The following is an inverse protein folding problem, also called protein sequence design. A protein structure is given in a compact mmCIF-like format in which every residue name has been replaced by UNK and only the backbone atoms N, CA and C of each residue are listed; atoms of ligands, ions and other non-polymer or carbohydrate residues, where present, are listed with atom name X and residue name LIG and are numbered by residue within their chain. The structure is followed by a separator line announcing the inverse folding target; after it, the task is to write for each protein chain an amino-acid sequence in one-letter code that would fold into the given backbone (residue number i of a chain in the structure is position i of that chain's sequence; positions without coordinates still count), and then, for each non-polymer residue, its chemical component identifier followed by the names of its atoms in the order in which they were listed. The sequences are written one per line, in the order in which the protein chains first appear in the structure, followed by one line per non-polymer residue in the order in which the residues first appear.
data_IF_550371327812
#
_entry.id   IF_550371327812
#
_cell.length_a   1.000
_cell.length_b   1.000
_cell.length_c   1.000
_cell.angle_alpha   90.00
_cell.angle_beta   90.00
_cell.angle_gamma   90.00
#
_symmetry.space_group_name_H-M   'P 1'
#
loop_
_entity.id
_entity.type
_entity.pdbx_description
1 polymer ?
#
# COMPACT_ATOMS: atom_id res chain seq x y z
N UNK A 1 0.68 7.69 -38.81
CA UNK A 1 0.66 7.30 -37.48
C UNK A 1 -0.06 8.52 -36.98
N UNK A 2 -1.70 7.74 -36.27
CA UNK A 2 -2.45 8.76 -35.52
C UNK A 2 -2.63 8.37 -34.22
N UNK A 3 -1.43 9.73 -33.58
CA UNK A 3 -1.85 9.74 -31.83
C UNK A 3 -3.59 9.88 -31.50
N UNK A 4 -3.92 9.02 -31.20
CA UNK A 4 -5.34 9.30 -30.32
C UNK A 4 -4.90 9.66 -29.00
N UNK A 5 -5.47 10.72 -29.21
CA UNK A 5 -5.30 11.90 -27.89
C UNK A 5 -6.49 11.35 -27.01
N UNK A 6 -5.84 10.73 -25.89
CA UNK A 6 -7.47 10.27 -24.82
C UNK A 6 -7.65 11.28 -23.79
N UNK A 7 -8.30 12.53 -24.03
CA UNK A 7 -8.67 13.67 -23.98
C UNK A 7 -9.86 12.74 -22.40
N UNK A 8 -8.90 13.01 -21.13
CA UNK A 8 -10.02 13.02 -20.17
C UNK A 8 -10.84 14.21 -19.74
N UNK A 9 -12.10 14.19 -20.20
CA UNK A 9 -12.21 15.73 -20.48
C UNK A 9 -13.34 15.43 -18.61
N UNK A 10 -12.52 16.61 -17.92
CA UNK A 10 -12.90 16.91 -16.48
C UNK A 10 -14.76 17.49 -16.83
N UNK A 11 -15.44 16.46 -16.82
CA UNK A 11 -16.90 17.05 -16.73
C UNK A 11 -17.38 17.09 -14.97
N UNK A 12 -17.21 18.26 -14.52
CA UNK A 12 -17.34 18.34 -12.93
C UNK A 12 -19.46 18.45 -13.11
N UNK A 13 -19.95 17.20 -13.19
CA UNK A 13 -21.32 17.11 -13.14
C UNK A 13 -21.53 15.75 -12.76
N UNK A 14 -22.21 15.53 -11.55
CA UNK A 14 -22.90 14.27 -11.33
C UNK A 14 -23.60 13.17 -12.00
N UNK A 15 -24.10 13.58 -13.37
CA UNK A 15 -24.30 12.97 -14.30
C UNK A 15 -23.90 12.05 -15.57
N UNK A 16 -22.60 12.62 -15.48
CA UNK A 16 -21.50 11.55 -16.53
C UNK A 16 -21.08 10.29 -15.31
N UNK A 17 -21.70 9.57 -14.14
CA UNK A 17 -21.53 8.42 -14.18
C UNK A 17 -21.91 7.21 -15.39
N UNK A 18 -21.19 6.45 -15.33
CA UNK A 18 -21.28 4.99 -16.16
C UNK A 18 -21.83 4.12 -15.06
N UNK A 19 -22.99 3.86 -15.51
CA UNK A 19 -23.78 2.71 -15.01
C UNK A 19 -23.83 1.66 -15.50
N UNK A 20 -22.66 0.91 -15.27
CA UNK A 20 -22.97 -1.10 -15.30
C UNK A 20 -23.99 -1.86 -14.90
N UNK A 21 -24.21 -1.71 -15.32
CA UNK A 21 -25.58 -3.50 -14.49
C UNK A 21 -24.86 -4.37 -14.96
N UNK A 22 -24.26 -5.21 -13.80
CA UNK A 22 -23.83 -6.60 -13.58
C UNK A 22 -24.68 -7.32 -13.65
N UNK A 23 -25.96 -7.09 -12.90
CA UNK A 23 -26.48 -8.49 -12.28
C UNK A 23 -27.33 -9.07 -13.72
N UNK A 24 -27.78 -8.60 -14.81
CA UNK A 24 -28.95 -8.96 -15.96
C UNK A 24 -28.32 -9.80 -16.99
N UNK A 25 -27.03 -8.99 -17.50
CA UNK A 25 -26.29 -9.63 -18.17
C UNK A 25 -25.35 -10.92 -18.68
N UNK A 26 -25.42 -11.41 -19.61
CA UNK A 26 -24.65 -12.46 -20.15
C UNK A 26 -23.17 -11.72 -20.92
N UNK A 27 -22.06 -11.28 -19.94
CA UNK A 27 -20.99 -10.89 -20.69
C UNK A 27 -19.85 -11.86 -21.80
N UNK A 28 -19.68 -11.18 -22.75
CA UNK A 28 -19.32 -12.61 -23.88
C UNK A 28 -17.85 -12.17 -23.34
N UNK A 29 -17.31 -13.50 -23.26
CA UNK A 29 -16.14 -13.74 -22.86
C UNK A 29 -15.12 -13.85 -24.12
N UNK A 30 -14.14 -12.62 -23.25
CA UNK A 30 -12.74 -12.07 -24.51
C UNK A 30 -11.91 -12.11 -23.76
N UNK A 31 -11.00 -12.65 -24.51
CA UNK A 31 -9.47 -12.79 -23.72
C UNK A 31 -8.98 -11.19 -24.27
N UNK A 32 -8.15 -11.11 -23.09
CA UNK A 32 -8.06 -9.39 -23.27
C UNK A 32 -6.15 -9.22 -22.80
N UNK A 33 -5.13 -9.00 -23.83
CA UNK A 33 -3.83 -8.76 -23.40
C UNK A 33 -4.22 -7.42 -22.67
N UNK A 34 -3.13 -7.67 -21.54
CA UNK A 34 -2.92 -6.14 -20.91
C UNK A 34 -2.48 -4.59 -22.28
N UNK A 35 -1.95 -5.28 -23.19
CA UNK A 35 -1.34 -4.55 -24.12
C UNK A 35 -2.59 -3.53 -25.53
N UNK A 36 -3.52 -4.49 -25.15
CA UNK A 36 -4.50 -4.12 -25.65
C UNK A 36 -5.35 -2.48 -25.45
N UNK A 37 -4.88 -2.52 -24.05
CA UNK A 37 -5.66 -0.84 -22.96
C UNK A 37 -4.61 -0.35 -22.86
N UNK A 38 -3.50 -0.78 -22.50
CA UNK A 38 -2.31 0.04 -21.85
C UNK A 38 -1.03 -0.32 -22.80
N UNK A 39 -0.01 0.91 -22.37
CA UNK A 39 1.24 0.50 -22.76
C UNK A 39 1.98 -0.39 -21.89
N UNK A 40 2.72 -1.18 -21.98
CA UNK A 40 3.41 -2.07 -20.98
C UNK A 40 4.68 -1.53 -20.65
N UNK A 41 5.95 -1.76 -20.28
CA UNK A 41 6.84 -1.85 -19.85
C UNK A 41 7.53 -2.65 -18.48
N UNK A 42 8.35 -3.32 -19.47
CA UNK A 42 9.03 -3.98 -18.01
C UNK A 42 10.53 -3.35 -17.63
N UNK A 43 10.49 -3.28 -16.22
CA UNK A 43 11.96 -2.41 -16.03
C UNK A 43 12.79 -3.78 -14.96
N UNK A 44 13.43 -3.96 -15.47
CA UNK A 44 14.19 -5.21 -15.06
C UNK A 44 15.11 -4.39 -13.79
N UNK A 45 15.34 -5.35 -13.00
CA UNK A 45 15.98 -4.71 -11.40
C UNK A 45 17.05 -5.00 -11.54
N UNK A 46 18.18 -4.50 -11.36
CA UNK A 46 19.97 -4.57 -11.41
C UNK A 46 19.55 -5.98 -9.78
N UNK A 47 20.77 -6.61 -10.15
CA UNK A 47 20.62 -7.61 -8.96
C UNK A 47 22.57 -7.73 -8.85
N UNK A 48 22.63 -7.62 -7.65
CA UNK A 48 24.20 -7.85 -7.76
C UNK A 48 24.76 -8.56 -6.05
N UNK A 49 25.52 -8.64 -5.50
CA UNK A 49 25.98 -9.32 -3.72
C UNK A 49 25.03 -8.42 -2.91
N UNK A 50 25.01 -7.35 -3.18
CA UNK A 50 24.32 -6.01 -1.82
C UNK A 50 22.93 -6.18 -2.88
N UNK A 51 22.32 -6.31 -3.40
CA UNK A 51 21.08 -6.19 -4.48
C UNK A 51 20.14 -7.47 -4.75
N UNK A 52 20.45 -8.82 -3.82
CA UNK A 52 19.17 -9.44 -3.93
C UNK A 52 17.97 -9.23 -3.53
N UNK A 53 16.71 -9.34 -3.78
CA UNK A 53 15.70 -8.88 -3.47
C UNK A 53 14.97 -10.37 -3.59
N UNK A 54 14.08 -10.68 -2.57
CA UNK A 54 12.78 -11.52 -2.75
C UNK A 54 11.63 -10.72 -2.55
N UNK A 55 11.39 -10.06 -3.03
CA UNK A 55 10.54 -8.46 -2.42
C UNK A 55 9.09 -8.00 -3.41
N UNK A 56 8.52 -7.53 -3.15
CA UNK A 56 7.64 -6.41 -3.39
C UNK A 56 8.41 -4.85 -3.42
N UNK A 57 7.66 -4.77 -4.93
CA UNK A 57 7.49 -3.21 -5.25
C UNK A 57 6.08 -2.48 -3.65
N UNK A 58 7.19 -1.98 -3.25
CA UNK A 58 6.39 -0.80 -2.41
C UNK A 58 6.04 0.51 -2.69
N UNK A 59 6.16 0.96 -3.52
CA UNK A 59 6.33 2.75 -4.17
C UNK A 59 6.65 2.89 -4.75
N UNK A 60 6.22 3.45 -6.20
CA UNK A 60 6.97 3.67 -7.48
C UNK A 60 6.52 5.20 -7.76
N UNK A 61 7.74 6.07 -7.15
CA UNK A 61 8.29 7.70 -7.72
C UNK A 61 8.22 7.90 -9.30
N UNK A 62 8.68 9.11 -9.16
CA UNK A 62 8.87 9.97 -10.47
C UNK A 62 10.32 9.37 -11.11
N UNK A 63 11.18 9.35 -9.73
CA UNK A 63 13.00 9.10 -9.97
C UNK A 63 13.22 7.47 -9.53
N UNK A 64 11.92 7.52 -8.13
CA UNK A 64 13.03 5.80 -7.59
C UNK A 64 11.84 4.90 -7.74
N UNK A 65 12.03 3.75 -7.22
CA UNK A 65 11.10 2.66 -7.03
C UNK A 65 11.91 1.85 -5.57
N UNK A 66 10.93 1.63 -4.93
CA UNK A 66 11.10 0.98 -3.48
C UNK A 66 10.55 -0.53 -3.13
N UNK A 67 11.80 -1.36 -2.60
CA UNK A 67 11.31 -2.94 -2.84
C UNK A 67 11.95 -3.08 -1.77
N UNK A 68 10.68 -3.88 -1.13
CA UNK A 68 10.93 -4.68 -0.07
C UNK A 68 10.75 -6.00 0.58
N UNK A 69 12.15 -6.88 0.94
CA UNK A 69 11.78 -8.00 0.76
C UNK A 69 10.45 -8.41 1.51
N UNK A 70 10.13 -9.96 0.86
CA UNK A 70 9.04 -10.52 1.29
C UNK A 70 9.30 -10.94 3.07
N UNK A 71 10.20 -11.39 3.37
CA UNK A 71 11.06 -11.62 4.81
C UNK A 71 11.48 -9.92 5.71
N UNK A 72 10.73 -9.65 6.65
CA UNK A 72 10.66 -8.73 7.62
C UNK A 72 12.62 -8.59 7.89
N UNK A 73 13.53 -8.81 6.85
CA UNK A 73 14.49 -8.44 7.23
C UNK A 73 15.30 -7.05 7.80
N UNK A 74 14.41 -6.31 6.87
CA UNK A 74 14.52 -4.77 7.80
C UNK A 74 14.86 -4.28 6.13
N UNK A 75 15.24 -4.87 5.14
CA UNK A 75 15.73 -4.53 3.75
C UNK A 75 15.12 -3.70 3.02
N UNK A 76 15.45 -2.30 2.63
CA UNK A 76 14.50 -1.38 1.38
C UNK A 76 15.94 -1.13 0.23
N UNK A 77 14.97 -1.44 -0.62
CA UNK A 77 16.01 -1.48 -2.04
C UNK A 77 15.63 -0.28 -2.68
N UNK A 78 16.43 0.81 -3.05
CA UNK A 78 15.91 1.90 -3.40
C UNK A 78 16.94 1.68 -5.06
N UNK A 79 15.71 1.55 -5.81
CA UNK A 79 16.17 1.53 -7.42
C UNK A 79 15.86 2.85 -8.73
N UNK A 80 16.52 3.24 -9.63
CA UNK A 80 16.07 4.52 -9.86
C UNK A 80 15.17 3.92 -11.04
N UNK A 81 14.56 4.97 -11.90
CA UNK A 81 13.21 4.38 -12.99
C UNK A 81 13.92 3.74 -14.03
N UNK A 82 15.13 3.28 -14.30
CA UNK A 82 15.73 2.28 -15.20
C UNK A 82 15.68 0.92 -14.68
N UNK A 83 15.66 1.03 -13.37
CA UNK A 83 15.87 -0.55 -12.62
C UNK A 83 17.24 -0.69 -11.85
N UNK A 84 18.01 0.88 -12.23
CA UNK A 84 19.81 0.51 -11.68
C UNK A 84 19.51 0.58 -9.91
N UNK A 85 20.27 -0.21 -9.36
CA UNK A 85 20.13 -0.24 -7.79
C UNK A 85 21.09 1.26 -7.71
N UNK A 86 20.69 1.67 -6.71
CA UNK A 86 21.15 2.86 -6.19
C UNK A 86 21.80 3.03 -4.65
N UNK A 87 20.68 2.39 -3.71
CA UNK A 87 21.00 1.88 -2.69
C UNK A 87 20.20 1.23 -1.94
N UNK A 88 20.87 0.80 -1.02
CA UNK A 88 20.12 -0.24 0.34
C UNK A 88 20.05 0.17 1.60
N UNK A 89 19.22 0.53 2.22
CA UNK A 89 18.57 0.95 3.53
C UNK A 89 18.21 -0.10 4.29
N UNK A 90 18.73 -0.27 5.52
CA UNK A 90 18.27 -0.91 6.83
C UNK A 90 18.54 -0.35 7.90
N UNK A 91 17.31 0.14 8.65
CA UNK A 91 17.72 0.45 10.04
C UNK A 91 16.57 -0.33 11.42
N UNK A 92 16.82 -1.65 10.86
CA UNK A 92 16.30 -2.60 11.70
C UNK A 92 16.94 -2.51 13.19
N UNK A 93 16.00 -1.99 14.27
CA UNK A 93 16.78 -2.59 15.43
C UNK A 93 15.83 -2.13 16.37
N UNK A 94 15.98 -1.75 17.53
CA UNK A 94 15.38 -1.35 18.60
C UNK A 94 15.78 0.04 19.51
N UNK A 95 16.30 0.59 19.04
CA UNK A 95 16.63 2.12 19.24
C UNK A 95 15.59 3.37 18.78
N UNK A 96 15.54 4.21 19.41
CA UNK A 96 14.92 5.22 19.02
C UNK A 96 14.29 5.63 17.45
N UNK A 97 15.46 5.48 16.80
CA UNK A 97 15.82 6.01 15.41
C UNK A 97 16.05 4.53 14.55
N UNK A 98 15.49 3.31 15.20
CA UNK A 98 15.20 2.50 14.27
C UNK A 98 13.70 2.00 14.03
N UNK A 99 13.12 1.40 13.47
CA UNK A 99 12.20 0.27 13.30
C UNK A 99 12.52 -1.29 13.74
N UNK A 100 11.32 -1.77 14.73
CA UNK A 100 11.42 -3.16 15.08
C UNK A 100 11.06 -4.18 14.10
N UNK A 101 10.13 -3.35 13.09
CA UNK A 101 9.35 -4.28 12.15
C UNK A 101 9.29 -3.23 10.97
N UNK A 102 9.77 -3.67 9.90
CA UNK A 102 8.69 -3.05 8.28
C UNK A 102 7.94 -3.41 7.50
N UNK A 103 6.82 -3.11 8.29
CA UNK A 103 5.54 -3.85 7.42
C UNK A 103 4.80 -3.48 6.17
N UNK A 104 5.54 -2.12 5.59
CA UNK A 104 4.96 -1.55 4.55
C UNK A 104 6.39 -0.01 4.44
N UNK A 105 6.37 0.16 3.00
CA UNK A 105 7.10 2.02 2.96
C UNK A 105 6.50 2.37 1.85
N UNK A 106 6.15 3.37 2.21
CA UNK A 106 5.43 4.40 0.79
C UNK A 106 6.41 5.79 1.03
N UNK A 107 6.60 6.24 -0.23
CA UNK A 107 7.55 7.25 -0.91
C UNK A 107 7.10 8.78 -1.04
N UNK A 108 7.54 9.38 -0.25
CA UNK A 108 7.27 10.85 -0.66
C UNK A 108 8.31 11.68 -1.49
N UNK A 109 8.72 11.69 -2.94
CA UNK A 109 9.89 12.47 -3.40
C UNK A 109 9.80 13.68 -3.27
N UNK A 110 8.47 14.23 -3.39
CA UNK A 110 8.32 15.87 -3.49
C UNK A 110 8.75 16.67 -2.35
N UNK A 111 9.01 15.73 -0.91
CA UNK A 111 9.60 16.27 0.48
C UNK A 111 10.59 15.52 0.71
N UNK A 112 11.36 14.79 0.31
CA UNK A 112 12.57 13.90 -0.11
C UNK A 112 12.05 12.55 1.36
N UNK A 113 10.84 12.05 1.59
CA UNK A 113 10.79 11.29 2.52
C UNK A 113 10.34 9.83 2.02
N UNK A 114 10.60 8.94 2.88
CA UNK A 114 10.15 7.63 3.24
C UNK A 114 9.40 7.47 4.62
N UNK A 115 8.38 6.89 4.64
CA UNK A 115 7.43 6.58 5.82
C UNK A 115 7.57 4.69 5.77
N UNK A 116 8.01 4.03 6.82
CA UNK A 116 8.14 3.24 7.43
C UNK A 116 6.89 2.62 8.27
N UNK A 117 6.23 2.04 7.62
CA UNK A 117 4.63 1.57 8.96
C UNK A 117 5.34 0.31 10.14
N UNK A 118 6.28 1.00 10.97
CA UNK A 118 7.09 -0.06 12.08
C UNK A 118 5.21 -0.44 12.91
N UNK A 119 4.74 -1.50 12.72
CA UNK A 119 3.72 -1.84 12.71
C UNK A 119 3.45 -2.86 14.59
N UNK A 120 5.14 -3.54 14.58
CA UNK A 120 5.23 -3.71 16.13
C UNK A 120 4.99 -2.49 17.10
N UNK A 121 6.00 -1.52 16.82
CA UNK A 121 5.67 -0.28 17.69
C UNK A 121 4.54 0.58 17.88
N UNK A 122 3.61 0.30 16.58
CA UNK A 122 2.79 0.91 16.35
C UNK A 122 2.89 2.46 16.60
N UNK A 123 3.83 2.69 15.29
CA UNK A 123 5.02 4.22 14.94
C UNK A 123 4.99 4.32 13.36
N UNK A 124 5.21 5.07 12.70
CA UNK A 124 5.39 5.66 11.53
C UNK A 124 6.91 6.13 11.76
N UNK A 125 7.72 5.72 10.97
CA UNK A 125 9.24 5.82 11.24
C UNK A 125 9.30 6.74 9.96
N UNK A 126 10.02 8.05 9.65
CA UNK A 126 9.89 8.71 8.80
C UNK A 126 11.75 8.96 8.48
N UNK A 127 12.36 8.71 7.40
CA UNK A 127 13.52 9.01 7.26
C UNK A 127 13.58 9.73 5.42
N UNK A 128 14.44 10.45 5.64
CA UNK A 128 14.85 11.10 4.10
C UNK A 128 15.14 9.87 3.16
N UNK A 129 15.13 10.00 1.94
CA UNK A 129 15.54 9.03 0.73
C UNK A 129 17.38 8.26 0.90
N UNK A 130 17.73 9.13 1.54
CA UNK A 130 19.55 8.66 1.83
C UNK A 130 19.45 7.63 2.95
N UNK A 131 18.51 7.40 3.76
CA UNK A 131 17.91 6.48 5.32
C UNK A 131 18.65 7.36 6.31
N UNK A 132 18.71 8.60 6.42
CA UNK A 132 18.74 9.02 7.40
C UNK A 132 17.30 9.39 8.29
N UNK A 133 17.48 9.01 9.15
CA UNK A 133 16.20 9.45 10.48
C UNK A 133 15.65 10.87 10.67
N UNK A 134 14.70 11.05 10.30
CA UNK A 134 13.59 12.50 10.34
C UNK A 134 12.99 12.63 11.58
N UNK A 135 12.03 11.86 11.71
CA UNK A 135 11.67 11.89 13.09
C UNK A 135 10.35 10.23 13.05
N UNK A 136 9.24 10.48 14.17
CA UNK A 136 8.59 9.34 14.20
C UNK A 136 7.45 9.77 14.42
N UNK A 137 6.29 9.14 13.89
CA UNK A 137 4.52 9.49 14.48
C UNK A 137 4.31 8.49 15.18
N UNK A 138 3.43 8.71 16.19
CA UNK A 138 2.61 7.83 17.13
C UNK A 138 1.35 7.51 15.97
N UNK A 139 1.17 6.62 15.90
CA UNK A 139 -0.35 6.04 15.52
C UNK A 139 -1.02 6.19 16.80
N UNK A 140 -2.51 7.51 16.20
CA UNK A 140 -3.43 7.71 17.32
C UNK A 140 -4.23 6.75 17.50
N UNK A 141 -4.54 6.41 18.77
CA UNK A 141 -5.79 5.16 19.19
C UNK A 141 -6.63 5.91 19.79
N UNK A 142 -8.04 5.51 19.49
CA UNK A 142 -9.03 5.99 20.14
C UNK A 142 -9.61 4.43 20.48
N UNK A 143 -8.63 3.97 21.65
CA UNK A 143 -8.80 2.55 22.06
C UNK A 143 -7.83 1.73 21.66
N UNK A 144 -7.87 0.34 22.41
CA UNK A 144 -6.50 -0.48 22.33
C UNK A 144 -6.58 -1.46 21.04
N UNK A 145 -7.36 -1.10 20.14
CA UNK A 145 -7.54 -2.22 18.90
C UNK A 145 -7.25 -1.13 17.51
N UNK A 146 -7.10 0.39 17.61
CA UNK A 146 -6.76 0.35 16.23
C UNK A 146 -5.24 0.88 15.79
N UNK A 147 -5.03 0.14 14.73
CA UNK A 147 -3.67 -0.19 14.31
C UNK A 147 -3.54 0.21 12.63
N UNK A 148 -2.45 1.12 12.20
CA UNK A 148 -2.89 1.14 10.71
C UNK A 148 -1.77 -0.53 10.08
N UNK A 149 -2.71 -1.11 9.42
CA UNK A 149 -2.03 -2.60 8.64
C UNK A 149 -1.27 -2.06 7.26
N UNK A 150 -1.67 -1.33 6.96
CA UNK A 150 -0.83 -0.04 5.53
C UNK A 150 -1.37 1.16 5.48
N UNK A 151 0.36 1.94 4.81
CA UNK A 151 0.22 3.51 5.01
C UNK A 151 0.42 3.22 2.84
N UNK A 152 -0.02 4.71 2.64
CA UNK A 152 0.40 5.23 1.09
C UNK A 152 0.28 6.32 1.70
N UNK A 153 1.21 6.83 0.63
CA UNK A 153 1.04 8.38 0.21
C UNK A 153 -0.24 8.73 -0.34
N UNK A 154 -0.58 9.97 0.21
CA UNK A 154 -2.24 10.72 -0.66
C UNK A 154 -2.01 11.69 -1.08
N UNK A 155 -0.74 12.46 -0.29
CA UNK A 155 -1.32 14.34 -1.14
C UNK A 155 0.07 14.84 -0.08
N UNK A 156 0.31 15.60 -0.24
CA UNK A 156 1.60 16.65 0.33
C UNK A 156 1.57 16.70 1.85
N UNK A 157 0.67 16.75 2.68
CA UNK A 157 0.30 16.71 3.59
C UNK A 157 -0.23 15.55 4.55
N UNK A 158 -0.78 14.71 3.81
CA UNK A 158 -1.19 13.67 4.34
C UNK A 158 -0.99 12.32 3.85
N UNK A 159 -0.87 11.03 4.86
CA UNK A 159 -0.66 9.47 4.52
C UNK A 159 -2.45 9.22 4.23
N UNK A 160 -2.66 8.06 3.55
CA UNK A 160 -4.22 7.49 3.93
C UNK A 160 -3.32 6.25 4.45
N UNK A 161 -3.84 5.79 5.66
CA UNK A 161 -3.61 4.46 6.14
C UNK A 161 -4.47 3.78 6.52
N UNK A 162 -4.69 2.36 6.45
CA UNK A 162 -5.68 1.74 6.46
C UNK A 162 -5.83 0.77 7.44
N UNK A 163 -6.96 0.32 8.69
CA UNK A 163 -7.25 0.22 9.70
C UNK A 163 -8.12 -1.28 9.26
N UNK A 164 -7.67 -2.64 9.33
CA UNK A 164 -8.21 -3.63 9.14
C UNK A 164 -9.65 -3.81 10.04
N UNK A 165 -9.18 -3.07 11.46
CA UNK A 165 -10.17 -3.63 12.43
C UNK A 165 -11.70 -2.69 13.03
N UNK A 166 -11.26 -1.15 11.82
CA UNK A 166 -11.94 -0.25 11.77
C UNK A 166 -13.13 -0.97 9.97
N UNK A 167 -14.13 -1.32 10.28
CA UNK A 167 -15.30 -1.99 9.41
C UNK A 167 -15.64 -0.65 8.83
N UNK A 168 -16.16 0.49 9.92
CA UNK A 168 -16.96 1.63 9.39
C UNK A 168 -16.14 2.41 8.98
N UNK A 169 -15.19 2.64 9.42
CA UNK A 169 -13.94 3.66 9.01
C UNK A 169 -12.41 3.04 8.87
N UNK A 170 -12.37 2.68 7.53
CA UNK A 170 -11.12 1.13 7.33
C UNK A 170 -10.38 2.52 6.95
N UNK A 171 -10.11 4.06 6.65
CA UNK A 171 -9.55 4.31 5.50
C UNK A 171 -9.19 6.17 6.92
N UNK A 172 -8.20 6.46 7.32
CA UNK A 172 -7.58 7.36 8.08
C UNK A 172 -7.07 8.44 6.77
N UNK A 173 -7.03 9.65 6.66
CA UNK A 173 -6.23 10.61 6.35
C UNK A 173 -5.93 11.03 8.00
N UNK A 174 -4.08 10.77 7.24
CA UNK A 174 -3.17 11.56 9.18
C UNK A 174 -2.39 11.89 8.14
N UNK A 175 -2.06 13.08 9.20
CA UNK A 175 -1.07 14.02 8.96
C UNK A 175 0.20 13.59 9.24
N UNK A 176 1.20 14.25 7.79
CA UNK A 176 3.05 13.53 7.81
C UNK A 176 3.51 14.04 8.77
N UNK A 177 3.18 15.51 9.89
CA UNK A 177 3.77 15.88 10.37
C UNK A 177 3.63 15.40 11.99
N UNK A 178 2.75 15.14 12.18
CA UNK A 178 2.02 14.75 13.66
C UNK A 178 1.18 13.84 13.82
N UNK A 179 0.77 13.49 12.91
CA UNK A 179 -0.02 11.73 13.18
C UNK A 179 -0.88 11.98 13.95
N UNK A 180 -2.26 13.24 13.51
CA UNK A 180 -3.47 14.01 13.33
C UNK A 180 -3.65 13.24 12.66
N UNK A 181 -5.10 12.84 12.88
CA UNK A 181 -6.22 12.57 11.84
C UNK A 181 -7.11 13.60 11.19
N UNK A 182 -6.92 13.61 10.56
CA UNK A 182 -7.37 14.83 9.37
C UNK A 182 -8.57 14.46 8.74
N UNK A 183 -8.84 13.53 8.41
CA UNK A 183 -10.19 13.01 8.11
C UNK A 183 -10.34 11.28 8.11
N UNK A 184 -11.24 11.17 8.46
CA UNK A 184 -12.33 9.83 8.09
C UNK A 184 -12.66 9.44 6.67
N UNK A 185 -12.44 8.18 6.26
CA UNK A 185 -13.31 7.94 5.16
C UNK A 185 -14.17 6.74 5.26
N UNK A 186 -15.79 6.85 5.16
CA UNK A 186 -16.38 5.71 5.93
C UNK A 186 -16.95 4.95 4.57
N UNK A 187 -16.68 3.91 4.62
CA UNK A 187 -17.13 2.71 3.30
C UNK A 187 -18.41 2.14 3.21
N UNK A 188 -19.74 2.65 2.41
CA UNK A 188 -20.81 2.33 2.03
C UNK A 188 -21.15 0.73 2.75
N UNK A 189 -20.16 -0.14 2.55
CA UNK A 189 -19.92 -1.83 2.74
C UNK A 189 -20.55 -1.59 4.32
N UNK A 190 -21.92 -1.85 4.69
CA UNK A 190 -22.37 -2.73 5.84
C UNK A 190 -22.03 -4.53 5.54
N UNK A 191 -21.15 -4.87 6.41
CA UNK A 191 -21.65 -5.79 6.88
C UNK A 191 -20.15 -7.06 5.67
N UNK A 192 -19.12 -7.34 6.64
CA UNK A 192 -17.67 -8.16 6.24
C UNK A 192 -18.32 -9.61 7.51
N UNK A 193 -19.84 -9.42 7.66
CA UNK A 193 -20.30 -11.05 9.41
C UNK A 193 -20.17 -12.02 8.41
N UNK A 194 -20.24 -12.08 6.98
CA UNK A 194 -20.49 -13.52 6.12
C UNK A 194 -19.12 -14.44 6.49
N UNK A 195 -18.17 -14.02 6.39
CA UNK A 195 -16.65 -14.60 6.53
C UNK A 195 -16.41 -15.22 8.13
N UNK A 196 -16.99 -14.59 8.59
CA UNK A 196 -16.56 -15.14 10.49
C UNK A 196 -17.51 -16.39 10.48
N UNK A 197 -18.60 -15.78 10.21
CA UNK A 197 -19.57 -17.11 10.28
C UNK A 197 -19.49 -18.66 9.55
N UNK A 198 -18.85 -18.52 8.30
CA UNK A 198 -18.52 -19.36 8.03
C UNK A 198 -17.55 -20.57 8.77
N UNK A 199 -16.14 -19.45 9.30
CA UNK A 199 -15.33 -20.49 10.08
C UNK A 199 -15.95 -20.79 11.58
N UNK A 200 -17.13 -20.62 12.03
CA UNK A 200 -17.22 -21.30 13.12
C UNK A 200 -18.45 -22.17 13.10
N UNK A 201 -18.65 -23.23 12.20
CA UNK A 201 -19.21 -24.08 11.99
C UNK A 201 -18.16 -25.30 12.26
N UNK A 202 -18.46 -26.05 13.30
CA UNK A 202 -18.04 -27.71 13.90
C UNK A 202 -16.75 -27.46 14.66
N UNK A 203 -16.33 -27.43 15.57
CA UNK A 203 -15.72 -27.68 16.95
C UNK A 203 -14.02 -28.29 16.09
N UNK A 204 -13.97 -26.86 15.88
CA UNK A 204 -12.07 -27.08 16.07
C UNK A 204 -11.73 -25.75 14.80
N UNK A 205 -10.71 -25.30 16.26
CA UNK A 205 -9.74 -23.85 15.24
C UNK A 205 -9.05 -24.20 14.35
N UNK A 206 -9.31 -24.79 13.32
CA UNK A 206 -8.18 -25.08 11.80
C UNK A 206 -8.28 -23.47 11.17
N UNK A 207 -6.48 -22.84 11.42
CA UNK A 207 -6.26 -22.37 10.51
C UNK A 207 -6.37 -22.55 9.58
N UNK A 208 -7.41 -21.67 8.40
CA UNK A 208 -7.16 -21.97 6.95
C UNK A 208 -5.93 -21.58 6.25
N UNK A 209 -5.00 -22.95 5.82
CA UNK A 209 -3.70 -22.55 5.24
C UNK A 209 -3.90 -21.53 3.84
N UNK A 210 -2.84 -20.71 3.04
CA UNK A 210 -2.82 -19.83 2.24
C UNK A 210 -3.69 -20.68 0.91
N UNK A 211 -3.96 -22.12 0.73
CA UNK A 211 -4.19 -22.85 -0.44
C UNK A 211 -6.06 -22.98 -0.58
N UNK A 212 -6.85 -22.80 0.60
CA UNK A 212 -8.22 -22.98 0.66
C UNK A 212 -9.00 -21.99 0.01
N UNK A 213 -8.80 -20.93 -0.23
CA UNK A 213 -9.54 -19.91 -1.04
C UNK A 213 -9.58 -19.36 -2.14
N UNK A 214 -9.48 -20.37 -3.06
CA UNK A 214 -9.80 -21.08 -4.37
C UNK A 214 -11.03 -21.48 -4.83
N UNK A 215 -11.82 -22.11 -4.50
CA UNK A 215 -13.03 -22.82 -4.28
C UNK A 215 -14.08 -22.10 -3.79
N UNK A 216 -14.81 -20.81 -4.20
CA UNK A 216 -15.99 -20.46 -4.33
C UNK A 216 -16.32 -19.49 -5.54
#
# INVERSE_FOLDING_TARGET
RRQRQMCIRDSQTADDLITVDVTNNSFPKKELALQDFMDVEYIPLETNDDFVNQGFVQAIGKEFILVKNYRDDGDIFVYDRTGKAIRKINRKGQGGEEYISCRSVTLDEENNEMFINDFLARKIKVYDLEGNFKRSIKQKQDGDTQFYLDIFNYDKENLICYDECNQEIPFLLVSKQDGNITKEIRTPFKEKKLFLQLLRHEGGTRAAGPGEYSRI
#
